data_IF_603886747090
#
_entry.id   IF_603886747090
#
_cell.length_a   1.000
_cell.length_b   1.000
_cell.length_c   1.000
_cell.angle_alpha   90.00
_cell.angle_beta   90.00
_cell.angle_gamma   90.00
#
_symmetry.space_group_name_H-M   'P 1'
#
loop_
_entity.id
_entity.type
_entity.pdbx_description
1 polymer ?
#
# COMPACT_ATOMS: atom_id res chain seq x y z
N UNK A 1 10.07 -20.48 -35.95
CA UNK A 1 10.76 -18.98 -35.43
C UNK A 1 10.07 -19.00 -33.91
N UNK A 2 11.04 -18.55 -33.38
CA UNK A 2 10.61 -19.06 -31.51
C UNK A 2 9.76 -17.82 -31.43
N UNK A 3 8.68 -17.62 -30.46
CA UNK A 3 7.97 -16.34 -30.15
C UNK A 3 8.43 -15.86 -29.29
N UNK A 4 8.92 -14.73 -29.69
CA UNK A 4 9.58 -13.85 -28.27
C UNK A 4 7.96 -13.69 -27.50
N UNK A 5 7.73 -14.43 -26.79
CA UNK A 5 6.76 -14.41 -25.59
C UNK A 5 7.55 -12.23 -24.56
N UNK A 6 7.58 -11.82 -24.74
CA UNK A 6 7.51 -10.31 -24.08
C UNK A 6 6.75 -10.61 -22.79
N UNK A 7 7.14 -11.25 -21.58
CA UNK A 7 6.68 -10.94 -20.27
C UNK A 7 6.21 -10.04 -20.03
N UNK A 8 4.92 -9.35 -20.21
CA UNK A 8 4.29 -8.41 -19.89
C UNK A 8 4.81 -8.60 -17.93
N UNK A 9 5.17 -7.62 -17.26
CA UNK A 9 5.31 -7.73 -15.93
C UNK A 9 3.55 -6.94 -15.44
N UNK A 10 2.88 -8.40 -15.31
CA UNK A 10 2.17 -8.24 -14.47
C UNK A 10 1.69 -8.17 -13.36
N UNK A 11 1.16 -7.23 -12.72
CA UNK A 11 1.14 -6.65 -11.23
C UNK A 11 0.43 -7.96 -10.73
N UNK A 12 1.19 -9.28 -10.38
CA UNK A 12 0.01 -10.35 -10.29
C UNK A 12 -0.16 -10.30 -8.54
N UNK A 13 0.28 -10.03 -7.94
CA UNK A 13 0.26 -9.86 -6.23
C UNK A 13 -0.10 -8.26 -6.02
N UNK A 14 -0.88 -8.29 -4.82
CA UNK A 14 -0.55 -7.25 -3.50
C UNK A 14 0.50 -7.01 -2.93
N UNK A 15 1.01 -5.88 -2.88
CA UNK A 15 2.52 -5.92 -2.20
C UNK A 15 2.19 -4.30 -1.53
N UNK A 16 2.32 -4.32 -0.60
CA UNK A 16 2.73 -2.83 0.45
C UNK A 16 4.11 -3.13 0.81
N UNK A 17 4.67 -2.27 0.49
CA UNK A 17 6.06 -1.74 0.56
C UNK A 17 6.94 -1.09 1.70
N UNK A 18 7.73 -1.80 1.77
CA UNK A 18 8.46 -1.36 3.20
C UNK A 18 9.24 -0.07 3.10
N UNK A 19 8.90 1.10 3.39
CA UNK A 19 9.41 2.21 3.67
C UNK A 19 10.92 2.28 3.90
N UNK A 20 11.56 2.99 3.44
CA UNK A 20 12.94 2.43 3.71
C UNK A 20 13.44 3.92 5.24
N UNK A 21 14.26 3.39 5.76
CA UNK A 21 14.57 4.56 7.12
C UNK A 21 15.29 5.61 6.13
N UNK A 22 14.62 7.18 6.75
CA UNK A 22 14.61 8.40 6.20
C UNK A 22 15.19 9.02 7.52
N UNK A 23 16.60 9.45 8.07
CA UNK A 23 16.61 10.37 9.24
C UNK A 23 16.19 11.42 9.80
N UNK A 24 15.85 12.06 8.38
CA UNK A 24 15.70 13.07 7.81
C UNK A 24 14.63 13.81 7.34
N UNK A 25 13.89 13.24 7.08
CA UNK A 25 12.41 13.66 6.37
C UNK A 25 11.15 12.84 7.19
N UNK A 26 10.28 14.38 7.77
CA UNK A 26 8.79 13.43 8.30
C UNK A 26 7.91 13.35 7.09
N UNK A 27 8.39 13.71 6.00
CA UNK A 27 7.90 13.25 4.49
C UNK A 27 8.35 11.75 4.29
N UNK A 28 7.47 10.69 4.45
CA UNK A 28 7.47 9.57 4.00
C UNK A 28 7.00 8.92 2.84
N UNK A 29 7.03 8.38 1.51
CA UNK A 29 6.07 7.96 0.49
C UNK A 29 5.83 6.26 0.89
N UNK A 30 4.63 6.28 1.21
CA UNK A 30 4.22 4.64 0.84
C UNK A 30 4.15 4.46 -0.39
N UNK A 31 3.96 3.14 -0.27
CA UNK A 31 3.78 2.38 -2.03
C UNK A 31 3.21 0.91 -1.93
N UNK A 32 2.59 0.80 -2.26
CA UNK A 32 1.49 0.06 -2.40
C UNK A 32 0.94 -0.88 -3.91
N UNK A 33 1.13 -2.03 -4.87
CA UNK A 33 0.49 -2.36 -5.53
C UNK A 33 -0.38 -3.35 -5.59
N UNK A 34 -1.62 -2.71 -6.64
CA UNK A 34 -2.83 -3.75 -6.54
C UNK A 34 -2.40 -4.28 -7.99
N UNK A 35 -2.99 -6.36 -7.49
CA UNK A 35 -2.34 -6.91 -8.78
C UNK A 35 -3.71 -6.33 -10.06
N UNK A 36 -3.26 -7.13 -11.19
CA UNK A 36 -4.65 -6.85 -12.16
C UNK A 36 -5.15 -8.07 -12.22
N UNK A 37 -4.92 -9.07 -11.49
CA UNK A 37 -6.22 -10.39 -11.32
C UNK A 37 -6.73 -10.40 -9.80
N UNK A 38 -7.61 -9.86 -9.54
CA UNK A 38 -8.33 -10.32 -8.34
C UNK A 38 -8.81 -11.57 -8.33
N UNK A 39 -8.60 -12.93 -7.18
CA UNK A 39 -9.33 -13.69 -7.14
C UNK A 39 -9.98 -13.76 -6.08
N UNK A 40 -11.82 -13.41 -6.77
CA UNK A 40 -12.32 -12.98 -6.51
C UNK A 40 -13.36 -14.40 -6.11
N UNK A 41 -13.80 -15.09 -5.13
CA UNK A 41 -14.44 -16.67 -4.86
C UNK A 41 -14.77 -16.39 -5.28
N UNK A 42 -15.95 -15.34 -5.67
CA UNK A 42 -17.80 -15.24 -5.99
C UNK A 42 -17.68 -14.80 -7.79
N UNK A 43 -16.53 -14.42 -8.63
CA UNK A 43 -16.69 -14.16 -10.15
C UNK A 43 -14.75 -14.36 -10.44
N UNK A 44 -14.69 -15.42 -11.20
CA UNK A 44 -13.21 -15.42 -11.80
C UNK A 44 -13.58 -14.08 -13.38
N UNK A 45 -12.87 -13.43 -13.23
CA UNK A 45 -12.99 -12.38 -14.46
C UNK A 45 -12.02 -10.91 -14.30
N UNK A 46 -11.49 -10.40 -15.10
CA UNK A 46 -11.30 -8.75 -15.43
C UNK A 46 -9.85 -8.31 -14.28
N UNK A 47 -9.36 -7.34 -14.69
CA UNK A 47 -8.46 -6.43 -14.23
C UNK A 47 -10.31 -5.57 -13.25
N UNK A 48 -10.16 -5.26 -12.17
CA UNK A 48 -11.03 -5.08 -11.20
C UNK A 48 -10.59 -3.70 -10.11
N UNK A 49 -11.55 -2.80 -10.10
CA UNK A 49 -10.92 -1.75 -9.16
C UNK A 49 -11.89 -2.96 -7.36
N UNK A 50 -10.74 -2.43 -6.84
CA UNK A 50 -10.80 -2.66 -5.52
C UNK A 50 -10.99 -1.74 -4.42
N UNK A 51 -12.02 -1.58 -3.59
CA UNK A 51 -11.78 -0.93 -2.69
C UNK A 51 -10.38 -0.70 -1.74
N UNK A 52 -9.74 0.35 -1.57
CA UNK A 52 -8.30 0.67 -1.17
C UNK A 52 -8.58 1.19 0.09
N UNK A 53 -8.19 1.05 1.78
CA UNK A 53 -8.16 1.78 2.52
C UNK A 53 -6.67 1.74 3.06
N UNK A 54 -5.62 2.90 3.16
CA UNK A 54 -4.64 3.16 3.71
C UNK A 54 -4.80 3.64 5.25
N UNK A 55 -4.26 3.68 5.97
CA UNK A 55 -4.30 3.65 7.58
C UNK A 55 -3.09 3.88 7.95
N UNK A 56 -2.82 4.94 9.23
CA UNK A 56 -1.80 4.94 9.66
C UNK A 56 -2.08 4.95 11.16
N UNK A 57 -1.96 4.05 12.03
CA UNK A 57 -1.48 4.05 13.68
C UNK A 57 -0.97 4.63 14.47
N UNK A 58 -0.85 4.84 15.41
CA UNK A 58 0.01 4.92 16.38
C UNK A 58 0.65 3.42 17.14
N UNK A 59 1.68 3.53 18.46
CA UNK A 59 2.04 2.30 18.84
C UNK A 59 0.35 1.88 19.61
N UNK A 60 -0.24 2.41 20.12
CA UNK A 60 -1.30 1.80 20.86
C UNK A 60 -2.46 1.60 19.74
N UNK A 61 -2.53 1.26 18.41
CA UNK A 61 -3.76 1.00 17.11
C UNK A 61 -4.72 2.23 17.37
N UNK A 62 -3.94 3.60 17.47
CA UNK A 62 -5.12 4.42 17.08
C UNK A 62 -4.96 4.78 15.96
N UNK A 63 -6.39 4.99 15.13
CA UNK A 63 -5.74 6.14 13.79
C UNK A 63 -5.62 7.63 14.11
N UNK A 64 -4.36 7.53 13.55
CA UNK A 64 -3.81 8.99 12.88
C UNK A 64 -4.35 9.87 11.91
N UNK A 65 -4.67 8.79 11.06
CA UNK A 65 -4.64 9.33 9.60
C UNK A 65 -5.00 8.39 8.74
N UNK A 66 -6.35 8.41 7.90
CA UNK A 66 -6.52 7.65 6.38
C UNK A 66 -6.07 8.22 5.24
N UNK A 67 -5.02 7.57 4.64
CA UNK A 67 -4.13 8.54 3.71
C UNK A 67 -4.95 8.11 2.27
N UNK A 68 -5.80 6.65 2.51
CA UNK A 68 -6.50 6.69 1.29
C UNK A 68 -7.86 5.94 1.52
N UNK A 69 -9.16 6.02 1.03
CA UNK A 69 -10.05 5.16 0.98
C UNK A 69 -11.36 5.70 0.38
N UNK A 70 -11.12 5.06 -1.03
CA UNK A 70 -11.56 4.98 -2.29
C UNK A 70 -11.53 3.78 -3.25
N UNK A 71 -12.12 3.70 -4.08
CA UNK A 71 -12.15 2.64 -5.06
C UNK A 71 -10.78 2.89 -6.67
N UNK A 72 -9.50 1.70 -6.25
CA UNK A 72 -8.55 1.91 -7.16
C UNK A 72 -8.76 0.82 -8.29
N UNK A 73 -8.12 0.79 -9.27
CA UNK A 73 -7.68 0.20 -10.29
C UNK A 73 -6.20 -0.64 -10.24
N UNK A 74 -6.13 -1.92 -10.33
CA UNK A 74 -4.96 -2.48 -11.00
C UNK A 74 -3.90 -1.03 -11.13
N UNK A 75 -2.62 -1.31 -10.08
CA UNK A 75 -1.46 -0.49 -10.45
C UNK A 75 -0.82 -0.45 -9.63
N UNK A 76 0.22 0.44 -9.64
CA UNK A 76 1.52 0.94 -8.50
C UNK A 76 0.51 2.20 -8.09
N UNK A 77 0.98 2.63 -6.93
CA UNK A 77 0.55 3.82 -6.21
C UNK A 77 1.45 4.25 -4.96
N UNK A 78 1.58 5.15 -5.19
CA UNK A 78 2.12 6.11 -4.28
C UNK A 78 1.55 7.24 -3.64
N UNK A 79 1.53 7.44 -2.01
CA UNK A 79 1.14 8.48 -1.26
C UNK A 79 1.76 8.62 -0.05
N UNK A 80 2.03 10.29 -0.12
CA UNK A 80 2.82 10.65 0.81
C UNK A 80 2.44 11.12 2.18
N UNK A 81 2.96 10.28 3.34
CA UNK A 81 2.64 10.70 4.42
C UNK A 81 3.36 11.99 5.15
N UNK A 82 2.83 13.24 5.98
CA UNK A 82 3.59 13.82 6.65
C UNK A 82 3.72 13.94 7.71
N UNK A 83 4.17 13.43 8.72
CA UNK A 83 4.25 13.27 10.00
C UNK A 83 5.03 14.60 10.23
N UNK A 84 5.42 16.02 10.03
CA UNK A 84 5.85 16.53 10.55
C UNK A 84 5.28 17.58 12.13
N UNK A 85 3.87 17.22 12.27
CA UNK A 85 2.85 17.22 13.44
C UNK A 85 3.30 16.65 14.57
N UNK A 86 3.63 15.33 14.28
CA UNK A 86 3.54 13.73 15.08
C UNK A 86 4.70 14.03 15.75
N UNK A 87 4.83 12.70 17.16
CA UNK A 87 6.34 12.75 18.02
C UNK A 87 6.68 12.26 16.98
N UNK A 88 8.34 12.28 17.59
CA UNK A 88 9.11 11.00 16.88
C UNK A 88 8.57 9.82 17.68
N UNK A 89 8.89 8.49 17.05
CA UNK A 89 8.41 7.27 17.93
C UNK A 89 7.82 6.34 16.53
N UNK A 90 7.28 5.23 17.01
CA UNK A 90 6.97 4.06 16.05
C UNK A 90 5.57 4.22 15.63
N UNK A 91 4.88 4.20 14.59
CA UNK A 91 3.96 3.80 13.89
C UNK A 91 4.01 2.88 12.91
N UNK A 92 2.49 2.57 12.30
CA UNK A 92 2.25 1.55 11.49
C UNK A 92 1.72 1.97 10.81
N UNK A 93 1.71 1.50 9.56
CA UNK A 93 0.35 1.55 8.09
C UNK A 93 0.06 0.71 7.84
N UNK A 94 -1.26 0.35 7.44
CA UNK A 94 -1.68 -0.94 6.97
C UNK A 94 -2.46 -0.43 5.49
N UNK A 95 -2.65 -1.29 4.74
CA UNK A 95 -3.37 -1.55 3.31
C UNK A 95 -4.51 -2.19 3.61
N UNK A 96 -5.53 -2.17 3.40
CA UNK A 96 -7.03 -3.31 3.12
C UNK A 96 -7.21 -3.55 2.06
N UNK A 97 -6.99 -4.47 0.97
CA UNK A 97 -7.92 -4.42 -0.32
C UNK A 97 -8.13 -5.42 -0.80
N UNK A 98 -9.39 -5.49 -0.71
CA UNK A 98 -10.96 -6.24 -0.50
C UNK A 98 -10.35 -7.85 0.63
N UNK A 99 -9.78 -8.39 0.10
CA UNK A 99 -9.47 -9.56 1.36
C UNK A 99 -7.77 -9.86 2.02
N UNK A 100 -7.09 -8.71 1.02
CA UNK A 100 -6.03 -8.60 1.31
C UNK A 100 -5.31 -7.46 2.75
N UNK A 101 -4.51 -7.85 3.34
CA UNK A 101 -4.50 -6.99 4.60
C UNK A 101 -3.26 -7.00 5.02
N UNK A 102 -2.32 -6.07 4.76
CA UNK A 102 -0.66 -5.71 5.25
C UNK A 102 -0.58 -4.76 5.97
N UNK A 103 0.25 -5.16 7.48
CA UNK A 103 0.64 -4.30 8.34
C UNK A 103 1.99 -4.30 8.16
N UNK A 104 2.59 -2.61 8.01
CA UNK A 104 4.33 -2.66 8.41
C UNK A 104 4.40 -1.73 9.03
N UNK A 105 5.55 -1.67 9.94
CA UNK A 105 6.21 -0.86 10.88
C UNK A 105 6.64 0.79 10.31
N UNK A 106 6.73 1.69 10.44
CA UNK A 106 7.60 3.07 10.19
C UNK A 106 8.25 3.34 11.65
N UNK A 107 9.20 3.91 11.65
CA UNK A 107 10.16 5.29 12.35
C UNK A 107 9.62 6.43 12.41
N UNK A 108 9.38 7.30 12.75
CA UNK A 108 9.41 8.56 12.35
C UNK A 108 10.07 9.19 13.51
N UNK A 109 11.63 9.72 12.75
CA UNK A 109 11.86 10.55 13.08
C UNK A 109 12.00 11.84 12.53
N UNK A 110 12.85 13.08 13.38
CA UNK A 110 13.05 14.79 13.52
C UNK A 110 14.66 14.77 13.84
#
# INVERSE_FOLDING_TARGET
>A
APVNVINYLTNDCFILFQNYLNSFNPITTIKYQLPAKVKSETIPTGRQAVNVKLIVFDILGREVTTLVNQRQNPGNYEVAFDGKKLPTGIYFYRLSAGNYVETKKMILLK
#
